data_IF_641717283493
#
_entry.id   IF_641717283493
#
_cell.length_a   1.000
_cell.length_b   1.000
_cell.length_c   1.000
_cell.angle_alpha   90.00
_cell.angle_beta   90.00
_cell.angle_gamma   90.00
#
_symmetry.space_group_name_H-M   'P 1'
#
loop_
_entity.id
_entity.type
_entity.pdbx_description
1 polymer ?
#
# COMPACT_ATOMS: atom_id res chain seq x y z
N UNK A 1 -68.13 -57.45 14.16
CA UNK A 1 -66.88 -56.82 14.34
C UNK A 1 -66.99 -56.51 12.82
N UNK A 2 -67.57 -55.42 12.71
CA UNK A 2 -67.58 -53.91 13.53
C UNK A 2 -66.06 -53.00 13.50
N UNK A 3 -65.96 -52.78 12.49
CA UNK A 3 -64.62 -51.99 12.05
C UNK A 3 -64.09 -51.03 10.64
N UNK A 4 -65.06 -50.83 10.09
CA UNK A 4 -64.92 -50.44 8.96
C UNK A 4 -65.98 -49.14 8.19
N UNK A 5 -66.64 -48.72 9.65
CA UNK A 5 -67.25 -47.33 8.91
C UNK A 5 -67.24 -46.19 9.97
N UNK A 6 -66.30 -46.25 10.25
CA UNK A 6 -65.44 -44.55 10.74
C UNK A 6 -64.68 -44.09 10.02
N UNK A 7 -63.97 -44.11 8.90
CA UNK A 7 -63.21 -43.53 8.05
C UNK A 7 -63.93 -42.69 6.73
N UNK A 8 -65.28 -42.36 6.50
CA UNK A 8 -65.94 -41.84 5.63
C UNK A 8 -66.41 -39.98 5.90
N UNK A 9 -65.90 -39.38 6.85
CA UNK A 9 -66.67 -38.40 7.16
C UNK A 9 -65.74 -37.22 8.11
N UNK A 10 -64.44 -37.26 7.58
CA UNK A 10 -63.12 -36.06 7.75
C UNK A 10 -62.67 -36.13 6.65
N UNK A 11 -63.57 -34.83 6.00
CA UNK A 11 -63.42 -33.38 5.22
C UNK A 11 -62.42 -32.62 6.20
N UNK A 12 -61.76 -32.68 6.55
CA UNK A 12 -60.76 -31.17 7.34
C UNK A 12 -60.62 -30.36 6.02
N UNK A 13 -61.68 -29.26 5.90
CA UNK A 13 -61.59 -27.85 4.81
C UNK A 13 -61.00 -27.46 5.90
N UNK A 14 -59.44 -27.44 5.75
CA UNK A 14 -58.59 -25.70 6.58
C UNK A 14 -58.25 -25.13 5.07
N UNK A 15 -59.63 -24.66 4.71
CA UNK A 15 -59.54 -23.11 3.52
C UNK A 15 -58.97 -21.81 5.15
N UNK A 16 -57.70 -22.08 5.04
CA UNK A 16 -57.07 -20.90 5.49
C UNK A 16 -56.49 -20.23 4.06
N UNK A 17 -56.86 -18.97 4.40
CA UNK A 17 -55.95 -18.17 3.01
C UNK A 17 -54.51 -18.08 2.97
N UNK A 18 -53.91 -18.85 2.07
CA UNK A 18 -52.92 -18.92 1.70
C UNK A 18 -52.35 -17.23 1.13
N UNK A 19 -51.37 -17.03 2.15
CA UNK A 19 -50.67 -15.62 1.88
C UNK A 19 -49.95 -16.11 0.01
N UNK A 20 -50.64 -15.98 -0.70
CA UNK A 20 -49.66 -15.55 -1.93
C UNK A 20 -49.25 -14.11 -1.91
N UNK A 21 -48.62 -13.97 -0.96
CA UNK A 21 -47.84 -12.77 -0.63
C UNK A 21 -46.27 -12.89 -1.11
N UNK A 22 -46.11 -13.54 -2.02
CA UNK A 22 -44.91 -13.76 -2.91
C UNK A 22 -44.78 -12.36 -2.64
N UNK A 23 -43.05 -12.13 -2.02
CA UNK A 23 -42.27 -10.92 -1.64
C UNK A 23 -41.86 -10.46 -3.46
N UNK A 24 -42.56 -9.97 -4.24
CA UNK A 24 -42.47 -9.65 -5.60
C UNK A 24 -41.90 -7.85 -4.86
N UNK A 25 -40.75 -8.22 -4.74
CA UNK A 25 -39.25 -7.63 -4.97
C UNK A 25 -40.13 -6.49 -6.13
N UNK A 26 -40.48 -4.80 -5.79
CA UNK A 26 -41.40 -4.25 -7.22
C UNK A 26 -40.32 -4.33 -8.22
N UNK A 27 -40.38 -4.61 -9.33
CA UNK A 27 -39.75 -4.32 -10.71
C UNK A 27 -38.71 -3.04 -10.41
N UNK A 28 -39.39 -2.31 -10.26
CA UNK A 28 -38.66 -0.90 -9.67
C UNK A 28 -37.06 -0.95 -8.40
N UNK A 29 -37.40 -2.21 -7.45
CA UNK A 29 -35.72 -2.53 -6.86
C UNK A 29 -34.87 -3.23 -7.62
N UNK A 30 -35.10 -4.09 -8.42
CA UNK A 30 -34.22 -4.17 -9.31
C UNK A 30 -33.40 -3.34 -10.14
N UNK A 31 -34.15 -2.25 -10.51
CA UNK A 31 -33.39 -1.14 -11.30
C UNK A 31 -32.45 -0.26 -10.03
N UNK A 32 -33.10 -0.24 -8.91
CA UNK A 32 -32.50 0.38 -7.56
C UNK A 32 -31.22 0.00 -7.13
N UNK A 33 -30.92 -1.90 -7.21
CA UNK A 33 -30.01 -2.27 -6.95
C UNK A 33 -28.98 -2.62 -8.28
N UNK A 34 -29.69 -2.44 -9.67
CA UNK A 34 -28.49 -2.60 -10.89
C UNK A 34 -28.26 -1.01 -11.01
N UNK A 35 -28.72 0.17 -10.73
CA UNK A 35 -28.01 1.56 -10.42
C UNK A 35 -27.04 2.01 -9.28
N UNK A 36 -27.14 1.32 -8.41
CA UNK A 36 -26.63 1.13 -7.21
C UNK A 36 -25.14 0.46 -7.20
N UNK A 37 -25.10 -0.75 -7.61
CA UNK A 37 -24.04 -1.37 -8.06
C UNK A 37 -23.18 -0.67 -9.23
N UNK A 38 -23.94 -0.41 -10.27
CA UNK A 38 -23.19 0.50 -11.47
C UNK A 38 -22.90 1.65 -10.85
N UNK A 39 -23.18 2.48 -10.09
CA UNK A 39 -22.57 3.91 -9.63
C UNK A 39 -21.57 3.26 -8.62
N UNK A 40 -21.56 2.12 -8.13
CA UNK A 40 -20.16 1.83 -7.70
C UNK A 40 -19.47 1.41 -7.64
N UNK A 41 -19.57 0.93 -8.82
CA UNK A 41 -18.42 0.19 -10.21
C UNK A 41 -17.55 1.48 -10.29
N UNK A 42 -18.41 2.31 -11.12
CA UNK A 42 -18.03 3.63 -11.69
C UNK A 42 -16.91 4.28 -10.62
N UNK A 43 -17.41 4.29 -9.09
CA UNK A 43 -16.73 5.09 -8.21
C UNK A 43 -15.24 4.47 -7.91
N UNK A 44 -15.60 2.82 -8.07
CA UNK A 44 -14.21 2.50 -7.28
C UNK A 44 -13.70 2.50 -9.03
N UNK A 45 -14.43 2.21 -9.99
CA UNK A 45 -13.10 2.33 -11.34
C UNK A 45 -12.37 4.01 -11.63
N UNK A 46 -12.96 5.02 -11.13
CA UNK A 46 -12.80 6.64 -10.72
C UNK A 46 -11.54 6.44 -9.41
N UNK A 47 -11.96 5.74 -8.49
CA UNK A 47 -10.97 5.84 -7.62
C UNK A 47 -9.87 5.14 -7.78
N UNK A 48 -9.62 3.98 -8.28
CA UNK A 48 -8.42 3.01 -9.05
C UNK A 48 -7.32 3.86 -9.72
N UNK A 49 -8.70 4.54 -10.62
CA UNK A 49 -8.05 5.73 -11.96
C UNK A 49 -7.10 6.93 -11.20
N UNK A 50 -7.68 7.64 -9.94
CA UNK A 50 -6.77 8.13 -9.66
C UNK A 50 -6.07 7.35 -8.81
N UNK A 51 -5.68 6.42 -7.93
CA UNK A 51 -4.65 5.50 -7.28
C UNK A 51 -3.70 5.36 -8.62
N UNK A 52 -4.11 5.30 -9.57
CA UNK A 52 -3.17 4.74 -10.82
C UNK A 52 -2.71 5.96 -11.45
N UNK A 53 -3.13 6.61 -11.54
CA UNK A 53 -2.80 8.08 -12.39
C UNK A 53 -1.92 9.22 -11.15
N UNK A 54 -1.78 9.17 -9.96
CA UNK A 54 -0.61 9.51 -9.70
C UNK A 54 0.43 8.59 -9.43
N UNK A 55 0.37 7.40 -10.35
CA UNK A 55 1.52 6.28 -9.87
C UNK A 55 2.43 7.07 -11.17
N UNK A 56 1.02 6.63 -12.83
CA UNK A 56 1.59 6.83 -13.75
C UNK A 56 2.37 8.38 -13.98
N UNK A 57 1.85 8.80 -13.79
CA UNK A 57 2.06 10.47 -13.31
C UNK A 57 3.48 10.73 -13.06
N UNK A 58 4.04 10.01 -11.88
CA UNK A 58 5.20 9.74 -11.26
C UNK A 58 5.93 9.34 -12.37
N UNK A 59 6.12 8.14 -12.97
CA UNK A 59 6.48 7.24 -13.60
C UNK A 59 7.04 8.35 -15.19
N UNK A 60 6.01 8.68 -15.83
CA UNK A 60 6.47 9.90 -16.61
C UNK A 60 7.27 10.98 -16.43
N UNK A 61 7.33 11.64 -14.86
CA UNK A 61 8.09 12.55 -14.46
C UNK A 61 9.63 12.06 -14.04
N UNK A 62 9.47 10.88 -13.71
CA UNK A 62 10.63 10.89 -13.66
C UNK A 62 11.21 9.92 -15.05
N UNK A 63 10.87 9.89 -16.00
CA UNK A 63 11.48 9.92 -17.54
C UNK A 63 11.94 11.46 -17.83
N UNK A 64 11.05 12.13 -17.64
CA UNK A 64 11.12 13.34 -17.99
C UNK A 64 12.29 13.81 -17.27
N UNK A 65 12.24 13.77 -15.82
CA UNK A 65 14.01 14.28 -15.07
C UNK A 65 14.60 13.19 -15.19
N UNK A 66 14.72 12.09 -16.08
CA UNK A 66 15.99 11.56 -16.09
C UNK A 66 16.45 11.93 -17.99
N UNK A 67 15.56 12.34 -18.57
CA UNK A 67 15.91 12.85 -20.04
C UNK A 67 16.44 14.50 -19.79
N UNK A 68 16.23 15.10 -18.40
CA UNK A 68 17.06 16.17 -18.36
C UNK A 68 18.68 15.98 -17.22
N UNK A 69 18.98 15.46 -17.36
CA UNK A 69 19.71 14.96 -16.69
C UNK A 69 21.13 14.21 -17.66
N UNK A 70 20.85 13.91 -18.87
CA UNK A 70 21.83 13.61 -20.02
C UNK A 70 21.91 14.75 -20.86
N UNK A 71 21.26 15.67 -20.90
CA UNK A 71 22.13 17.08 -21.81
C UNK A 71 22.83 17.77 -21.27
N UNK A 72 23.47 17.94 -19.31
CA UNK A 72 24.36 18.71 -19.34
C UNK A 72 25.74 18.66 -18.81
N UNK A 73 26.87 19.42 -19.12
CA UNK A 73 28.19 18.71 -19.17
C UNK A 73 28.48 18.80 -17.07
N UNK A 74 28.98 17.33 -17.13
CA UNK A 74 29.09 17.01 -15.89
C UNK A 74 30.03 17.63 -15.35
N UNK A 75 30.04 18.75 -14.69
CA UNK A 75 31.14 19.54 -13.72
C UNK A 75 30.43 19.64 -12.43
N UNK A 76 29.60 18.82 -11.58
CA UNK A 76 29.61 18.84 -10.61
C UNK A 76 29.15 17.36 -9.67
N UNK A 77 29.71 16.80 -9.39
CA UNK A 77 29.95 15.64 -8.24
C UNK A 77 29.64 15.78 -7.49
N UNK A 78 28.35 16.71 -7.27
CA UNK A 78 27.45 16.24 -5.59
C UNK A 78 27.40 15.13 -4.94
N UNK A 79 28.04 14.89 -3.65
CA UNK A 79 28.04 13.55 -3.36
C UNK A 79 26.67 12.72 -3.81
N UNK A 80 26.73 11.12 -4.26
CA UNK A 80 25.78 10.31 -4.53
C UNK A 80 24.87 10.74 -3.08
N UNK A 81 24.93 10.50 -1.89
CA UNK A 81 24.26 10.46 -0.33
C UNK A 81 23.60 11.86 -0.63
N UNK A 82 23.21 12.77 -0.40
CA UNK A 82 22.68 13.73 -0.68
C UNK A 82 21.19 13.76 -1.73
N UNK A 83 21.65 13.23 -2.92
CA UNK A 83 20.37 12.61 -4.02
C UNK A 83 19.35 12.38 -3.39
N UNK A 84 19.71 10.60 -2.97
CA UNK A 84 18.31 9.77 -2.11
C UNK A 84 17.18 10.62 -1.08
N UNK A 85 17.87 11.42 0.07
CA UNK A 85 17.25 12.01 0.84
C UNK A 85 16.40 13.43 0.28
N UNK A 86 16.91 14.09 -0.70
CA UNK A 86 16.24 14.82 -1.50
C UNK A 86 15.04 14.33 -1.75
N UNK A 87 15.18 13.24 -3.03
CA UNK A 87 14.19 12.67 -3.13
C UNK A 87 13.02 11.85 -2.27
N UNK A 88 13.18 11.74 -1.20
CA UNK A 88 12.46 11.00 -0.35
C UNK A 88 11.57 12.78 0.31
N UNK A 89 12.60 13.42 0.64
CA UNK A 89 11.60 14.83 1.07
C UNK A 89 10.48 15.37 0.35
N UNK A 90 11.16 15.44 -1.28
CA UNK A 90 10.36 15.74 -2.03
C UNK A 90 8.57 14.90 -2.11
N UNK A 91 8.85 13.75 -1.96
CA UNK A 91 7.94 12.84 -2.09
C UNK A 91 7.23 13.29 -0.69
N UNK A 92 7.83 13.33 0.37
CA UNK A 92 6.88 13.90 1.88
C UNK A 92 6.43 15.48 1.72
N UNK A 93 6.73 16.13 0.93
CA UNK A 93 6.55 17.49 0.16
C UNK A 93 4.94 17.27 -0.18
N UNK A 94 4.91 16.02 -0.89
CA UNK A 94 3.76 15.88 -1.85
C UNK A 94 2.49 15.34 -1.50
N UNK A 95 2.85 14.63 0.28
CA UNK A 95 2.05 13.68 1.02
C UNK A 95 2.30 12.00 0.91
N UNK A 96 3.33 12.02 -0.03
CA UNK A 96 3.37 10.69 -0.15
C UNK A 96 4.78 10.15 0.38
N UNK A 97 4.11 9.42 1.66
CA UNK A 97 4.83 9.48 2.85
C UNK A 97 4.84 7.92 2.84
N UNK A 98 4.39 7.00 1.75
CA UNK A 98 4.61 5.42 2.14
C UNK A 98 5.71 5.58 0.95
N UNK A 99 5.69 6.35 -0.14
CA UNK A 99 7.40 6.30 -0.98
C UNK A 99 8.03 7.09 -0.32
N UNK A 100 7.99 7.99 0.06
CA UNK A 100 9.09 8.41 1.04
C UNK A 100 9.76 7.62 1.77
N UNK A 101 9.78 7.23 3.04
CA UNK A 101 9.53 6.15 3.67
C UNK A 101 10.31 5.50 3.01
N UNK A 102 9.68 4.07 1.91
CA UNK A 102 10.97 3.45 0.68
C UNK A 102 11.80 3.99 0.72
N UNK A 103 11.93 5.08 -0.20
CA UNK A 103 13.18 5.94 -0.74
C UNK A 103 14.31 6.20 0.22
N UNK A 104 13.75 5.98 1.18
CA UNK A 104 14.80 6.41 2.76
C UNK A 104 15.74 5.20 2.86
N UNK A 105 14.74 4.08 3.15
CA UNK A 105 15.58 2.68 3.33
C UNK A 105 16.08 2.45 1.93
N UNK A 106 15.59 2.55 0.64
CA UNK A 106 16.74 2.04 -0.53
C UNK A 106 18.09 3.25 -0.43
N UNK A 107 17.67 4.23 -0.38
CA UNK A 107 19.42 5.21 0.25
C UNK A 107 19.78 4.83 1.05
N UNK A 108 19.70 4.06 2.31
CA UNK A 108 20.41 3.57 3.24
C UNK A 108 20.98 2.56 3.08
N UNK A 109 20.49 1.48 2.36
CA UNK A 109 20.87 0.24 1.92
C UNK A 109 21.20 0.02 0.78
N UNK A 110 21.68 1.55 -0.19
CA UNK A 110 22.20 1.45 -1.28
C UNK A 110 23.43 1.85 -0.65
N UNK A 111 24.13 2.07 0.45
CA UNK A 111 25.10 2.79 0.89
C UNK A 111 26.12 1.61 1.76
N UNK A 112 24.91 1.16 2.55
CA UNK A 112 25.59 -0.16 3.28
C UNK A 112 26.07 -1.31 2.61
N UNK A 113 25.49 -1.70 0.84
CA UNK A 113 25.72 -2.32 0.30
C UNK A 113 26.89 -2.33 -0.35
N UNK A 114 27.44 -0.31 -0.62
CA UNK A 114 28.69 -0.61 -0.90
C UNK A 114 29.82 -0.80 0.04
N UNK A 115 29.58 -0.65 1.04
CA UNK A 115 30.66 -0.89 2.29
C UNK A 115 30.30 -2.36 2.65
N UNK A 116 29.28 -3.52 2.91
CA UNK A 116 29.29 -4.42 3.45
C UNK A 116 29.90 -5.82 2.64
N UNK A 117 29.82 -6.32 1.49
CA UNK A 117 30.08 -6.93 0.37
C UNK A 117 29.37 -7.89 0.75
N UNK A 118 28.13 -7.88 1.37
CA UNK A 118 27.28 -8.90 1.80
C UNK A 118 26.47 -9.46 0.77
N UNK A 119 26.19 -10.66 0.74
CA UNK A 119 25.37 -11.53 -0.20
C UNK A 119 23.90 -11.58 -0.31
N UNK A 120 23.64 -10.53 0.92
CA UNK A 120 22.20 -10.44 1.15
C UNK A 120 21.06 -10.06 0.16
N UNK A 121 20.22 -10.51 0.02
CA UNK A 121 19.07 -10.38 -1.04
C UNK A 121 18.11 -9.28 -0.68
N UNK A 122 17.55 -9.06 0.61
CA UNK A 122 16.52 -8.50 1.26
C UNK A 122 16.31 -7.94 2.01
N UNK A 123 15.87 -6.67 2.58
CA UNK A 123 16.24 -5.45 3.65
C UNK A 123 16.41 -6.30 4.73
N UNK A 124 15.99 -7.27 5.40
CA UNK A 124 15.39 -7.95 6.72
C UNK A 124 17.01 -8.88 6.34
N UNK A 125 17.61 -9.67 5.62
CA UNK A 125 18.87 -9.93 5.53
C UNK A 125 20.01 -9.36 5.92
N UNK A 126 19.76 -8.14 5.17
CA UNK A 126 20.98 -7.06 5.40
C UNK A 126 21.04 -6.33 6.39
N UNK A 127 19.93 -5.92 7.70
CA UNK A 127 19.68 -6.12 8.68
C UNK A 127 20.74 -6.96 9.53
N UNK A 128 20.06 -8.30 9.52
CA UNK A 128 20.55 -9.76 10.63
C UNK A 128 21.98 -9.57 10.11
N UNK A 129 22.34 -9.34 9.63
CA UNK A 129 23.78 -9.37 8.70
C UNK A 129 25.11 -7.94 8.76
N UNK A 130 24.20 -6.84 9.36
CA UNK A 130 25.01 -5.67 9.71
C UNK A 130 25.14 -6.01 11.25
N UNK A 131 26.46 -6.11 11.16
CA UNK A 131 27.52 -5.91 12.40
C UNK A 131 27.89 -4.77 12.67
N UNK A 132 27.01 -3.94 13.14
CA UNK A 132 27.77 -2.22 13.57
C UNK A 132 26.77 -1.35 14.50
N UNK A 133 27.02 -0.56 15.30
CA UNK A 133 26.26 0.58 15.59
C UNK A 133 25.14 0.76 15.09
N UNK A 134 23.96 1.04 15.20
CA UNK A 134 22.81 2.03 14.87
C UNK A 134 21.72 0.73 14.31
N UNK A 135 22.20 -0.68 14.21
CA UNK A 135 21.33 -2.38 13.61
C UNK A 135 20.00 -1.61 14.83
N UNK A 136 19.38 -1.13 15.31
CA UNK A 136 18.34 -0.78 15.83
C UNK A 136 17.55 -0.03 15.26
N UNK A 137 17.88 1.02 14.38
CA UNK A 137 17.68 2.31 13.60
C UNK A 137 17.73 1.76 12.38
N UNK A 138 18.38 1.10 11.64
CA UNK A 138 18.29 0.10 10.72
C UNK A 138 17.12 -0.64 10.32
N UNK A 139 16.55 -1.69 11.87
CA UNK A 139 15.55 -2.24 12.07
C UNK A 139 14.48 -1.70 12.08
N UNK A 140 14.44 -0.75 12.80
CA UNK A 140 13.64 0.53 12.69
C UNK A 140 12.83 1.08 11.30
N UNK A 141 13.92 1.33 10.51
CA UNK A 141 13.51 2.34 9.43
C UNK A 141 12.66 0.72 8.09
N UNK A 142 13.33 -0.46 8.33
CA UNK A 142 12.68 -1.68 7.36
C UNK A 142 11.07 -2.01 8.04
N UNK A 143 11.31 -1.62 9.19
CA UNK A 143 9.47 -1.88 9.88
C UNK A 143 8.88 -1.24 9.42
N UNK A 144 9.15 0.28 9.14
CA UNK A 144 8.40 1.10 9.23
C UNK A 144 7.99 1.22 7.30
N UNK A 145 8.98 0.71 6.57
CA UNK A 145 8.80 0.63 5.29
C UNK A 145 7.68 -0.74 4.81
N UNK A 146 7.73 -1.89 6.19
CA UNK A 146 7.17 -3.08 5.40
C UNK A 146 5.79 -2.75 6.28
N UNK A 147 5.36 -1.81 7.37
CA UNK A 147 3.75 -1.49 7.41
C UNK A 147 3.39 -0.26 6.70
N UNK A 148 3.77 0.12 6.33
CA UNK A 148 3.27 1.30 4.97
C UNK A 148 3.33 0.69 3.97
N UNK A 149 4.36 -0.02 3.56
CA UNK A 149 3.79 -0.55 2.31
C UNK A 149 2.99 -2.13 2.29
N UNK A 150 3.14 -2.80 3.10
CA UNK A 150 2.49 -4.19 2.97
C UNK A 150 1.17 -3.92 4.02
N UNK A 151 1.61 -3.24 4.78
CA UNK A 151 0.19 -3.16 6.00
C UNK A 151 -1.35 -2.72 5.49
N UNK A 152 -0.93 -1.61 4.45
CA UNK A 152 -2.20 -0.98 4.08
C UNK A 152 -2.65 0.01 4.52
N UNK A 153 -1.70 0.77 5.60
CA UNK A 153 -1.89 1.56 6.12
C UNK A 153 -1.32 3.23 5.89
N UNK A 154 -1.67 3.99 5.00
CA UNK A 154 -1.31 5.29 4.36
C UNK A 154 -0.22 5.72 5.67
N UNK A 155 0.94 6.17 5.10
CA UNK A 155 2.22 6.45 5.67
C UNK A 155 1.75 7.99 6.35
N UNK A 156 2.22 8.42 7.77
CA UNK A 156 2.30 9.66 8.29
C UNK A 156 3.12 10.53 8.17
N UNK A 157 2.88 11.83 8.57
CA UNK A 157 4.23 12.89 8.50
C UNK A 157 5.01 12.18 9.59
N UNK A 158 4.35 12.28 10.48
CA UNK A 158 5.13 11.71 11.88
C UNK A 158 6.25 10.41 11.93
N UNK A 159 5.53 9.81 10.94
CA UNK A 159 6.31 8.14 10.52
C UNK A 159 7.64 8.61 10.06
N UNK A 160 6.85 9.39 9.11
CA UNK A 160 8.42 10.14 8.08
C UNK A 160 9.22 10.78 8.43
N UNK A 161 8.49 11.51 9.62
CA UNK A 161 9.97 12.35 10.07
C UNK A 161 10.70 11.47 10.80
N UNK A 162 10.31 10.36 11.48
CA UNK A 162 11.04 9.80 12.55
C UNK A 162 12.17 8.76 11.85
N UNK A 163 11.44 8.64 10.47
CA UNK A 163 11.95 7.65 9.39
C UNK A 163 13.48 8.37 9.12
N UNK A 164 13.59 9.64 9.28
CA UNK A 164 14.30 10.73 8.30
C UNK A 164 15.28 10.91 9.40
N UNK A 165 14.91 11.39 10.20
CA UNK A 165 15.89 11.48 11.56
C UNK A 165 16.83 10.15 11.93
N UNK A 166 16.16 8.88 11.62
CA UNK A 166 17.16 7.70 11.92
C UNK A 166 17.87 7.15 10.42
N UNK A 167 17.33 7.47 9.51
CA UNK A 167 18.19 7.47 8.33
C UNK A 167 19.64 8.60 8.27
N UNK A 168 19.24 9.98 8.32
CA UNK A 168 20.36 10.67 8.74
C UNK A 168 21.26 9.81 10.12
N UNK A 169 21.21 9.48 10.92
CA UNK A 169 22.15 8.92 11.61
C UNK A 169 22.60 8.32 11.14
N UNK A 170 21.76 6.98 10.82
CA UNK A 170 22.58 5.80 9.82
C UNK A 170 23.42 6.59 8.84
N UNK A 171 23.42 7.52 8.02
CA UNK A 171 24.14 8.14 6.90
C UNK A 171 25.18 8.53 7.39
N UNK A 172 25.60 9.24 8.63
CA UNK A 172 26.78 9.84 9.59
C UNK A 172 26.94 8.94 9.80
N UNK A 173 26.25 7.72 10.41
CA UNK A 173 27.47 6.59 10.84
C UNK A 173 28.33 6.14 10.11
N UNK A 174 27.93 5.58 8.72
CA UNK A 174 28.24 5.35 7.66
C UNK A 174 29.60 5.88 6.68
N UNK A 175 29.55 7.36 7.44
CA UNK A 175 30.46 8.24 6.77
C UNK A 175 31.87 7.98 7.62
N UNK A 176 31.48 7.52 8.83
CA UNK A 176 32.72 7.88 9.96
C UNK A 176 33.19 6.30 10.25
N UNK A 177 32.51 5.47 9.58
CA UNK A 177 33.19 3.96 9.23
C UNK A 177 34.57 3.77 8.30
N UNK A 178 35.66 3.88 8.80
CA UNK A 178 36.84 3.79 7.89
C UNK A 178 36.46 2.31 6.81
N UNK A 179 36.62 2.37 5.70
CA UNK A 179 36.35 1.51 4.31
C UNK A 179 37.80 0.20 4.94
#
# INVERSE_FOLDING_TARGET
YRDLEIQRDLTVTVAGPRPDGGWMIPAAFGWVILGAAAAGAVGLALWLMAFDVDRAAAKRRRRRARSQLDDGPNDNVAPASAGWLRNADDLARQGRFAEAIHGLLLGVLGRLGRTSGSDATTAREIVRAHVGPDSRRLGALVRASELVHFGGRPGTREQYDRCRLDALELDGALDLAPA
#
